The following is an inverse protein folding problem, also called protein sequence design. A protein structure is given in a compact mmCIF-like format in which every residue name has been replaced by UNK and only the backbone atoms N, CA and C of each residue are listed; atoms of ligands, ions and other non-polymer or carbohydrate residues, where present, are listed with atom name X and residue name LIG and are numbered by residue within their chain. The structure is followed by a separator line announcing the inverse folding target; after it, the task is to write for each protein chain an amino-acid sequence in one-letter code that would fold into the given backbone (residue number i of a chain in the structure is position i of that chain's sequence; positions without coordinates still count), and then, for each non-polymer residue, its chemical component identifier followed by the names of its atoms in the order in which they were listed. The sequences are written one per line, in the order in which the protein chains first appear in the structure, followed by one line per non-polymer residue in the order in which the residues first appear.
data_IF_596407467343
#
_entry.id   IF_596407467343
#
_cell.length_a   1.000
_cell.length_b   1.000
_cell.length_c   1.000
_cell.angle_alpha   90.00
_cell.angle_beta   90.00
_cell.angle_gamma   90.00
#
_symmetry.space_group_name_H-M   'P 1'
#
loop_
_entity.id
_entity.type
_entity.pdbx_description
1 polymer ?
#
# COMPACT_ATOMS: atom_id res chain seq x y z
N UNK A 1 20.76 15.72 -8.79
CA UNK A 1 20.83 17.20 -8.83
C UNK A 1 21.64 17.33 -6.94
N UNK A 2 22.51 18.25 -6.59
CA UNK A 2 23.03 18.71 -5.64
C UNK A 2 22.27 18.94 -5.09
N UNK A 3 22.24 18.39 -2.94
CA UNK A 3 21.33 19.03 -2.74
C UNK A 3 21.05 20.37 -2.10
N UNK A 4 21.64 21.44 -2.41
CA UNK A 4 21.34 22.55 -2.47
C UNK A 4 20.03 23.26 -3.64
N UNK A 5 20.61 22.83 -4.47
CA UNK A 5 19.15 22.76 -5.92
C UNK A 5 18.33 22.48 -5.64
N UNK A 6 18.04 21.10 -4.89
CA UNK A 6 17.11 20.87 -4.26
C UNK A 6 16.43 21.48 -3.15
N UNK A 7 16.95 22.16 -2.09
CA UNK A 7 16.64 23.11 -1.30
C UNK A 7 15.90 24.21 -1.66
N UNK A 8 16.65 24.72 -2.41
CA UNK A 8 16.11 25.97 -3.02
C UNK A 8 14.92 25.62 -3.94
N UNK A 9 14.89 24.91 -4.93
CA UNK A 9 13.76 24.34 -5.22
C UNK A 9 12.87 24.10 -4.63
N UNK A 10 12.60 23.35 -3.64
CA UNK A 10 11.82 23.43 -2.80
C UNK A 10 11.25 24.84 -2.19
N UNK A 11 11.83 25.85 -1.58
CA UNK A 11 11.62 27.10 -1.12
C UNK A 11 11.15 28.08 -2.17
N UNK A 12 11.48 27.75 -3.35
CA UNK A 12 11.07 28.18 -4.31
C UNK A 12 8.95 28.11 -4.82
N UNK A 13 9.31 26.68 -4.62
CA UNK A 13 7.82 26.23 -4.81
C UNK A 13 7.22 26.96 -3.80
N UNK A 14 7.08 26.97 -2.31
CA UNK A 14 6.68 27.13 -1.01
C UNK A 14 6.34 28.86 -1.26
N UNK A 15 7.11 29.74 -1.80
CA UNK A 15 7.57 30.67 -2.01
C UNK A 15 6.62 31.17 -3.24
N UNK A 16 6.25 30.86 -4.68
CA UNK A 16 5.48 30.92 -5.08
C UNK A 16 3.83 30.42 -4.99
N UNK A 17 3.76 29.73 -4.48
CA UNK A 17 2.53 29.11 -3.65
C UNK A 17 1.97 30.58 -2.72
N UNK A 18 2.76 30.98 -1.94
CA UNK A 18 2.69 32.39 -1.38
C UNK A 18 1.95 33.53 -2.01
N UNK A 19 2.70 33.82 -3.07
CA UNK A 19 2.70 35.13 -3.78
C UNK A 19 0.84 34.59 -4.34
N UNK A 20 0.42 33.97 -4.84
CA UNK A 20 -0.92 33.85 -6.13
C UNK A 20 -1.66 33.81 -4.47
N UNK A 21 -1.61 34.14 -3.57
CA UNK A 21 -2.31 34.01 -2.16
C UNK A 21 -2.54 35.51 -2.07
N UNK A 22 -1.86 36.94 -2.03
CA UNK A 22 -2.00 37.82 -2.02
C UNK A 22 -3.15 38.87 -2.33
N UNK A 23 -3.38 38.05 -3.56
CA UNK A 23 -4.23 38.59 -4.71
C UNK A 23 -5.84 38.47 -4.40
N UNK A 24 -6.11 37.42 -3.46
CA UNK A 24 -7.36 37.32 -3.13
C UNK A 24 -7.62 37.27 -1.65
N UNK A 25 -8.78 38.52 -1.80
CA UNK A 25 -9.23 38.66 -0.08
C UNK A 25 -10.45 37.37 1.27
N UNK A 26 -9.91 37.68 2.14
CA UNK A 26 -10.88 36.68 2.88
C UNK A 26 -10.87 35.47 3.20
N UNK A 27 -10.11 34.92 4.18
CA UNK A 27 -10.84 33.80 5.08
C UNK A 27 -9.99 33.51 6.31
N UNK A 28 -10.22 34.44 7.03
CA UNK A 28 -9.06 34.31 8.84
C UNK A 28 -10.11 33.09 9.64
N UNK A 29 -10.83 32.10 8.82
CA UNK A 29 -11.35 30.75 9.41
C UNK A 29 -11.26 29.73 8.60
N UNK A 30 -10.62 29.44 7.78
CA UNK A 30 -9.60 28.18 7.56
C UNK A 30 -8.26 28.66 7.83
N UNK A 31 -7.31 28.14 8.76
CA UNK A 31 -5.74 28.15 8.64
C UNK A 31 -5.50 26.73 8.01
N UNK A 32 -4.93 27.01 7.27
CA UNK A 32 -4.32 25.73 6.35
C UNK A 32 -4.53 25.79 4.62
N UNK A 33 -5.58 25.60 4.41
CA UNK A 33 -6.46 25.13 3.23
C UNK A 33 -7.28 26.00 2.33
N UNK A 34 -7.32 26.68 1.08
CA UNK A 34 -8.04 26.77 0.42
C UNK A 34 -6.95 26.66 -0.91
N UNK A 35 -7.95 26.01 -1.79
CA UNK A 35 -7.45 25.28 -3.36
C UNK A 35 -5.99 25.15 -4.03
N UNK A 36 -5.57 26.66 -4.04
CA UNK A 36 -4.39 27.15 -5.12
C UNK A 36 -2.99 27.40 -4.25
N UNK A 37 -2.71 26.81 -2.96
CA UNK A 37 -1.97 26.86 -2.20
C UNK A 37 -1.04 25.16 -2.04
N UNK A 38 -2.40 24.66 -2.43
CA UNK A 38 -1.93 23.15 -2.12
C UNK A 38 -1.22 22.53 -3.09
N UNK A 39 -0.73 22.66 -4.46
CA UNK A 39 -0.17 22.22 -5.64
C UNK A 39 1.53 22.52 -5.42
N UNK A 40 2.33 23.60 -4.85
CA UNK A 40 3.26 24.15 -5.59
C UNK A 40 3.94 23.27 -3.48
N UNK A 41 3.24 23.28 -2.54
CA UNK A 41 3.61 23.04 -1.33
C UNK A 41 3.78 21.12 -1.09
N UNK A 42 2.91 20.75 -1.70
CA UNK A 42 3.06 19.39 -1.75
C UNK A 42 3.73 18.83 -2.80
N UNK A 43 4.03 19.30 -3.51
CA UNK A 43 4.97 19.28 -4.72
C UNK A 43 6.91 19.57 -4.10
N UNK A 44 6.65 20.73 -3.30
CA UNK A 44 8.38 20.94 -2.43
C UNK A 44 8.00 19.56 -1.02
N UNK A 45 6.96 19.30 -0.90
CA UNK A 45 7.36 17.81 0.47
C UNK A 45 7.71 17.13 -0.64
N UNK A 46 7.21 16.27 -1.85
CA UNK A 46 7.71 15.10 -2.30
C UNK A 46 9.39 15.39 -3.27
N UNK A 47 9.21 16.55 -3.48
CA UNK A 47 11.08 16.87 -3.56
C UNK A 47 11.83 16.70 -2.72
N UNK A 48 11.73 17.12 -1.68
CA UNK A 48 12.52 17.25 -0.54
C UNK A 48 12.64 15.63 0.02
N UNK A 49 11.70 15.00 -0.03
CA UNK A 49 11.09 13.59 0.72
C UNK A 49 11.57 12.46 -0.05
N UNK A 50 11.84 12.49 -1.36
CA UNK A 50 12.55 11.76 -2.36
C UNK A 50 13.17 11.78 -2.76
N UNK A 51 14.25 13.16 -2.59
CA UNK A 51 15.59 13.86 -2.50
C UNK A 51 16.58 12.91 -1.30
N UNK A 52 15.89 13.10 -0.09
CA UNK A 52 16.40 13.45 1.33
C UNK A 52 16.19 12.34 2.18
N UNK A 53 15.14 11.03 2.05
CA UNK A 53 15.28 10.03 2.59
C UNK A 53 15.22 8.86 1.62
N UNK A 54 14.98 8.74 0.52
CA UNK A 54 14.67 7.55 -0.66
C UNK A 54 15.51 7.57 -1.91
N UNK A 55 15.79 8.24 -2.59
CA UNK A 55 16.92 8.37 -3.32
C UNK A 55 18.24 8.18 -2.97
N UNK A 56 18.62 8.70 -2.12
CA UNK A 56 19.81 9.14 -0.92
C UNK A 56 19.43 9.54 0.19
N UNK A 57 19.91 9.10 1.46
CA UNK A 57 20.09 9.35 2.88
C UNK A 57 20.99 11.10 2.58
N UNK A 58 20.12 11.59 2.70
CA UNK A 58 20.66 13.40 2.48
C UNK A 58 20.27 14.00 4.02
N UNK A 59 21.06 13.80 5.07
CA UNK A 59 21.00 14.55 6.47
C UNK A 59 20.74 16.27 5.50
N UNK A 60 21.51 16.73 5.27
CA UNK A 60 21.19 18.26 4.62
C UNK A 60 19.97 18.82 4.10
N UNK A 61 19.37 17.67 3.23
CA UNK A 61 17.98 17.71 2.72
C UNK A 61 17.02 17.31 3.95
N UNK A 62 17.30 16.20 4.51
CA UNK A 62 16.15 16.07 5.49
C UNK A 62 16.25 17.07 6.47
N UNK A 63 17.73 17.68 6.82
CA UNK A 63 17.16 19.02 8.10
C UNK A 63 16.44 20.21 7.37
N UNK A 64 16.98 20.30 6.14
CA UNK A 64 15.93 21.54 5.57
C UNK A 64 14.58 20.90 5.31
N UNK A 65 14.06 19.62 5.23
CA UNK A 65 12.91 19.52 5.03
C UNK A 65 11.84 19.95 6.37
N UNK A 66 12.81 19.66 7.75
CA UNK A 66 11.90 19.78 9.17
C UNK A 66 12.23 21.31 9.67
N UNK A 67 13.63 22.10 8.76
CA UNK A 67 13.36 23.34 8.79
C UNK A 67 11.80 24.36 8.44
N UNK A 68 12.02 23.56 6.84
CA UNK A 68 11.13 24.62 5.66
C UNK A 68 9.33 24.09 6.10
N UNK A 69 9.45 22.83 6.45
CA UNK A 69 7.69 22.56 6.50
C UNK A 69 7.88 22.22 7.86
N UNK A 70 6.28 22.94 8.17
CA UNK A 70 5.59 23.28 9.42
C UNK A 70 4.51 21.89 10.17
N UNK A 71 5.28 21.99 11.35
CA UNK A 71 4.31 20.91 11.92
C UNK A 71 3.19 21.11 11.78
N UNK A 72 2.16 20.16 11.60
CA UNK A 72 0.57 19.98 11.58
C UNK A 72 -0.08 19.75 12.93
N UNK A 73 -0.64 21.33 12.73
CA UNK A 73 -1.50 21.01 14.73
C UNK A 73 -2.25 19.55 15.16
N UNK A 74 -2.44 18.92 14.26
CA UNK A 74 -3.11 17.42 14.21
C UNK A 74 -1.85 16.43 14.78
N UNK A 75 -0.58 16.95 14.43
CA UNK A 75 0.65 16.04 15.01
C UNK A 75 0.83 16.65 16.35
N UNK A 76 0.16 17.63 16.82
CA UNK A 76 0.98 18.18 18.20
C UNK A 76 0.00 17.71 19.15
N UNK A 77 -1.32 17.15 18.73
CA UNK A 77 -2.66 16.61 19.50
C UNK A 77 -2.30 15.13 19.65
N UNK A 78 -1.35 14.62 19.10
CA UNK A 78 -1.11 13.02 19.03
C UNK A 78 -0.04 13.33 19.65
N UNK A 79 0.96 13.74 19.94
CA UNK A 79 2.02 13.74 20.82
C UNK A 79 2.17 12.66 22.11
N UNK A 80 1.47 12.88 22.93
CA UNK A 80 0.68 12.09 24.11
C UNK A 80 0.74 10.66 23.65
N UNK A 81 -0.17 10.29 22.43
CA UNK A 81 -0.62 8.76 21.53
C UNK A 81 1.00 8.41 21.24
N UNK A 82 1.95 9.39 20.78
CA UNK A 82 2.91 8.91 20.43
C UNK A 82 4.27 8.53 21.39
N UNK A 83 4.13 9.46 22.61
CA UNK A 83 5.00 9.44 23.63
C UNK A 83 4.63 7.69 24.56
N UNK A 84 3.00 7.85 24.21
CA UNK A 84 2.31 6.33 24.77
C UNK A 84 2.76 5.05 24.10
N UNK A 85 3.18 5.34 22.98
CA UNK A 85 3.75 4.12 22.04
C UNK A 85 4.94 3.62 22.29
N UNK A 86 5.84 4.47 23.07
CA UNK A 86 7.12 3.69 23.78
C UNK A 86 6.66 3.75 25.14
N UNK A 87 5.68 3.86 26.27
CA UNK A 87 5.99 3.42 27.70
C UNK A 87 6.42 2.28 28.37
N UNK A 88 6.14 1.90 29.26
CA UNK A 88 6.96 0.85 29.52
C UNK A 88 5.53 0.58 30.22
N UNK A 89 4.19 0.79 29.96
CA UNK A 89 3.16 0.34 30.36
C UNK A 89 2.50 -0.54 29.10
N UNK A 90 2.15 -1.85 28.75
CA UNK A 90 2.14 -2.70 27.80
C UNK A 90 0.50 -2.14 27.23
N UNK A 91 0.02 -1.57 28.17
CA UNK A 91 -1.60 -1.51 27.87
C UNK A 91 -2.09 -0.22 27.27
N UNK A 92 -0.68 0.87 27.57
CA UNK A 92 -0.86 2.31 27.28
C UNK A 92 0.12 2.24 25.14
N UNK A 93 0.57 1.44 25.06
CA UNK A 93 1.29 0.94 23.85
C UNK A 93 0.27 0.40 23.52
N UNK A 94 -0.17 -0.80 23.46
CA UNK A 94 -1.48 -1.63 23.16
C UNK A 94 -1.92 -0.38 22.34
N UNK A 95 -3.21 1.06 23.41
CA UNK A 95 -4.36 1.87 23.14
C UNK A 95 -3.66 2.64 22.08
N UNK A 96 -2.76 2.90 22.05
CA UNK A 96 -1.91 4.11 20.82
C UNK A 96 -1.52 3.10 20.12
N UNK A 97 -0.78 2.09 20.00
CA UNK A 97 -0.68 1.29 18.51
C UNK A 97 -2.15 1.26 18.11
N UNK A 98 -3.08 1.18 18.15
CA UNK A 98 -4.42 0.78 17.97
C UNK A 98 -5.37 2.10 17.43
N UNK A 99 -4.73 3.31 17.91
CA UNK A 99 -5.68 4.64 18.27
C UNK A 99 -4.85 4.91 16.59
N UNK A 100 -3.73 4.69 16.26
CA UNK A 100 -3.05 5.21 14.98
C UNK A 100 -3.70 4.30 14.10
N UNK A 101 -3.92 3.42 14.34
CA UNK A 101 -4.38 1.89 13.04
C UNK A 101 -5.63 2.24 12.64
N UNK A 102 -6.33 2.78 13.50
CA UNK A 102 -8.01 3.50 13.52
C UNK A 102 -7.82 4.48 12.88
N UNK A 103 -7.09 5.69 13.21
CA UNK A 103 -7.16 7.14 12.41
C UNK A 103 -6.29 6.76 11.32
N UNK A 104 -6.02 6.48 10.96
CA UNK A 104 -5.07 5.76 9.46
C UNK A 104 -6.19 4.94 8.46
N UNK A 105 -6.99 4.43 8.72
CA UNK A 105 -8.50 3.88 8.20
C UNK A 105 -9.81 4.32 8.07
N UNK A 106 -9.77 6.19 8.91
CA UNK A 106 -11.02 6.58 8.83
C UNK A 106 -10.90 7.31 7.76
N UNK A 107 -11.87 6.90 6.74
CA UNK A 107 -12.79 7.69 5.75
C UNK A 107 -13.28 8.76 5.88
N UNK A 108 -13.21 9.31 7.32
CA UNK A 108 -14.36 11.06 7.46
C UNK A 108 -13.75 12.23 7.13
N UNK A 109 -12.26 12.32 6.65
CA UNK A 109 -12.06 13.52 6.73
C UNK A 109 -10.20 14.00 6.94
N UNK A 110 -10.28 14.82 5.50
CA UNK A 110 -8.81 15.30 5.03
C UNK A 110 -8.02 15.71 5.79
N UNK A 111 -8.51 16.38 6.85
CA UNK A 111 -7.72 16.80 7.80
C UNK A 111 -7.33 15.41 8.95
N UNK A 112 -7.84 14.66 8.78
CA UNK A 112 -7.14 13.52 9.80
C UNK A 112 -6.17 12.87 9.20
N UNK A 113 -6.09 12.90 7.84
CA UNK A 113 -4.88 11.94 6.67
C UNK A 113 -3.82 13.22 6.73
N UNK A 114 -4.34 14.26 7.45
CA UNK A 114 -2.97 15.45 7.63
C UNK A 114 -1.66 15.12 8.63
N UNK A 115 -2.35 14.07 9.57
CA UNK A 115 -1.45 13.49 10.45
C UNK A 115 -0.13 11.98 9.52
N UNK A 116 -0.81 11.57 8.73
CA UNK A 116 0.04 10.99 8.03
C UNK A 116 0.81 11.33 6.58
N UNK A 117 0.03 12.72 6.29
CA UNK A 117 1.19 13.33 5.44
C UNK A 117 2.72 13.78 6.00
N UNK A 118 2.54 14.11 6.94
CA UNK A 118 3.48 14.64 7.60
C UNK A 118 4.70 12.99 8.32
N UNK A 119 5.86 13.25 7.31
CA UNK A 119 6.81 12.40 7.48
C UNK A 119 7.40 11.85 8.93
N UNK A 120 7.39 13.02 9.46
CA UNK A 120 8.30 12.73 10.96
C UNK A 120 7.00 11.70 12.03
N UNK A 121 5.68 11.28 11.50
CA UNK A 121 4.62 10.60 12.03
C UNK A 121 5.27 9.26 11.41
N UNK A 122 6.18 8.97 10.00
CA UNK A 122 6.47 7.65 10.02
C UNK A 122 7.79 7.44 10.89
N UNK A 123 8.53 8.52 10.89
CA UNK A 123 9.73 8.43 11.23
C UNK A 123 9.48 7.99 13.31
N UNK A 124 7.88 8.22 13.79
CA UNK A 124 7.64 8.39 15.14
C UNK A 124 7.30 6.39 15.15
N UNK A 125 6.83 6.06 14.32
CA UNK A 125 6.11 4.79 13.83
C UNK A 125 6.86 3.79 13.64
N UNK A 126 8.11 3.52 12.79
CA UNK A 126 9.20 2.77 12.03
C UNK A 126 9.99 2.17 13.69
N UNK A 127 10.21 2.58 14.36
CA UNK A 127 11.14 2.15 15.55
C UNK A 127 10.04 1.13 16.54
N UNK A 128 8.39 1.08 16.89
CA UNK A 128 7.75 0.70 17.06
C UNK A 128 7.41 -1.01 16.45
N UNK A 129 7.54 -0.75 15.38
CA UNK A 129 7.90 -2.65 14.43
C UNK A 129 8.94 -3.35 15.32
N UNK A 130 9.58 -2.61 15.93
CA UNK A 130 10.51 -3.81 17.10
C UNK A 130 10.31 -4.16 18.35
N UNK A 131 8.44 -3.91 18.33
CA UNK A 131 7.91 -3.95 19.02
C UNK A 131 8.45 -5.66 19.94
N UNK A 132 8.29 -5.52 21.39
CA UNK A 132 7.76 -7.18 21.24
C UNK A 132 6.14 -7.28 21.38
N UNK A 133 5.81 -7.06 22.32
CA UNK A 133 4.07 -7.15 21.78
C UNK A 133 3.56 -7.23 19.93
N UNK A 134 3.13 -8.29 19.56
CA UNK A 134 2.96 -8.80 18.00
C UNK A 134 1.68 -7.73 17.62
N UNK A 135 0.73 -7.60 18.70
CA UNK A 135 -0.37 -6.63 18.19
C UNK A 135 -0.07 -5.66 18.29
N UNK A 136 0.80 -4.87 18.78
CA UNK A 136 1.46 -3.30 18.35
C UNK A 136 2.00 -3.46 17.10
N UNK A 137 3.15 -4.33 16.75
CA UNK A 137 3.12 -4.59 15.31
C UNK A 137 2.42 -4.64 14.38
N UNK A 138 1.70 -5.55 14.54
CA UNK A 138 0.68 -5.44 13.52
C UNK A 138 -0.27 -4.38 13.04
N UNK A 139 -1.10 -3.34 14.19
CA UNK A 139 -1.45 -2.16 14.50
C UNK A 139 -0.61 -1.16 13.41
N UNK A 140 0.81 -1.14 13.83
CA UNK A 140 1.42 -0.22 13.56
C UNK A 140 1.72 -0.88 11.79
N UNK A 141 2.05 -2.00 11.66
CA UNK A 141 1.82 -2.43 9.98
C UNK A 141 0.92 -1.80 9.55
N UNK A 142 -0.49 -2.30 9.67
CA UNK A 142 -1.95 -1.34 9.54
C UNK A 142 -1.60 0.01 9.46
N UNK A 143 -1.46 0.49 10.40
CA UNK A 143 -0.83 2.22 9.94
C UNK A 143 0.07 2.62 8.99
N UNK A 144 0.64 2.19 8.79
CA UNK A 144 1.99 2.47 8.28
C UNK A 144 1.33 2.53 6.50
N UNK A 145 1.02 0.76 6.30
CA UNK A 145 -0.14 0.65 5.01
C UNK A 145 -1.31 1.47 4.36
N UNK A 146 -2.25 1.46 5.39
CA UNK A 146 -3.42 2.22 5.31
C UNK A 146 -2.76 3.77 5.22
N UNK A 147 -1.91 4.29 5.65
CA UNK A 147 -1.23 6.02 5.55
C UNK A 147 -0.40 6.02 4.33
N UNK A 148 0.13 4.93 3.64
CA UNK A 148 1.02 4.72 2.74
C UNK A 148 -0.03 4.93 1.48
N UNK A 149 -1.01 3.79 1.44
CA UNK A 149 -2.15 3.92 0.20
C UNK A 149 -3.17 5.08 0.04
N UNK A 150 -3.28 6.06 1.25
CA UNK A 150 -4.56 6.82 0.86
C UNK A 150 -3.83 8.16 1.13
N UNK A 151 -2.77 8.78 1.64
CA UNK A 151 -2.79 9.65 2.44
C UNK A 151 -0.91 10.47 1.75
N UNK A 152 0.39 9.69 1.92
CA UNK A 152 1.19 9.67 1.30
C UNK A 152 2.35 8.52 1.36
N UNK A 153 2.98 8.25 0.12
CA UNK A 153 3.15 7.82 -0.43
C UNK A 153 4.77 7.30 0.09
N UNK A 154 4.49 7.46 1.28
CA UNK A 154 6.14 7.47 2.27
C UNK A 154 7.24 5.70 1.97
N UNK A 155 8.18 6.16 0.92
CA UNK A 155 8.75 5.28 0.53
C UNK A 155 9.47 4.23 1.27
N UNK A 156 9.90 4.55 2.60
CA UNK A 156 10.73 3.90 3.39
C UNK A 156 9.45 2.50 3.96
N UNK A 157 8.34 3.03 4.08
CA UNK A 157 6.84 2.38 4.31
C UNK A 157 7.71 0.66 3.55
N UNK A 158 7.70 0.77 2.30
CA UNK A 158 7.82 -0.52 1.67
C UNK A 158 8.94 -0.98 1.71
N UNK A 159 9.99 -0.72 2.63
CA UNK A 159 11.32 -1.06 3.33
C UNK A 159 11.22 -2.02 4.19
N UNK A 160 10.44 -1.35 5.63
CA UNK A 160 10.13 -1.77 6.75
C UNK A 160 9.06 -2.67 6.50
N UNK A 161 7.90 -2.88 5.62
CA UNK A 161 7.17 -3.96 4.82
C UNK A 161 7.32 -5.09 4.78
N UNK A 162 8.55 -4.94 3.63
CA UNK A 162 8.87 -5.86 3.20
C UNK A 162 9.90 -6.86 4.45
N UNK A 163 10.06 -6.13 5.24
CA UNK A 163 11.27 -6.88 6.40
C UNK A 163 10.07 -8.33 6.73
N UNK A 164 8.91 -7.88 6.77
CA UNK A 164 7.55 -9.00 7.59
C UNK A 164 7.39 -9.95 6.65
N UNK A 165 7.88 -10.42 5.25
CA UNK A 165 7.84 -11.24 4.55
C UNK A 165 8.31 -12.51 5.02
N UNK A 166 9.23 -12.86 6.30
CA UNK A 166 9.94 -14.20 6.38
C UNK A 166 9.30 -14.38 7.98
N UNK A 167 7.88 -13.27 8.12
CA UNK A 167 8.02 -13.57 9.73
C UNK A 167 7.26 -14.46 9.92
N UNK A 168 7.83 -15.25 11.24
CA UNK A 168 7.29 -16.62 11.73
C UNK A 168 5.53 -16.71 12.07
N UNK A 169 5.60 -15.35 12.51
CA UNK A 169 4.02 -14.96 12.86
C UNK A 169 3.42 -14.43 11.19
N UNK A 170 2.26 -15.53 10.98
CA UNK A 170 1.11 -15.78 9.55
C UNK A 170 0.58 -14.02 9.99
N UNK A 171 0.62 -13.80 10.78
CA UNK A 171 -1.31 -12.57 11.05
C UNK A 171 -0.12 -11.29 11.16
N UNK A 172 1.17 -11.19 10.99
CA UNK A 172 2.21 -10.36 10.57
C UNK A 172 2.74 -10.19 9.23
N UNK A 173 2.91 -11.41 8.78
CA UNK A 173 3.29 -11.91 7.21
C UNK A 173 1.99 -11.50 6.82
N UNK A 174 0.83 -11.49 6.94
CA UNK A 174 -0.50 -11.60 6.00
C UNK A 174 -0.50 -10.32 5.90
N UNK A 175 -0.53 -9.36 6.95
CA UNK A 175 -1.17 -7.79 7.05
C UNK A 175 0.00 -7.30 6.00
N UNK A 176 1.44 -7.55 5.98
CA UNK A 176 2.57 -6.94 5.48
C UNK A 176 2.11 -7.21 3.85
N UNK A 177 1.25 -8.51 3.62
CA UNK A 177 1.45 -8.93 2.11
C UNK A 177 0.44 -7.63 1.58
N UNK A 178 -0.72 -7.86 2.41
CA UNK A 178 -2.04 -6.88 2.21
C UNK A 178 -1.89 -5.36 2.05
N UNK A 179 -1.33 -4.64 2.91
CA UNK A 179 -0.68 -3.68 3.01
C UNK A 179 0.26 -2.70 1.82
N UNK A 180 1.45 -4.30 1.46
CA UNK A 180 2.51 -3.87 0.19
C UNK A 180 1.50 -4.03 -1.29
N UNK A 181 0.44 -4.65 -1.16
CA UNK A 181 -0.29 -4.69 -2.76
C UNK A 181 -0.69 -3.45 -3.59
N UNK A 182 -0.21 -2.39 -2.48
CA UNK A 182 -1.10 -0.85 -3.44
C UNK A 182 0.28 -0.33 -3.73
N UNK A 183 1.42 -0.93 -3.90
CA UNK A 183 2.81 -0.53 -3.84
C UNK A 183 2.99 -0.79 -5.99
N UNK A 184 3.12 0.08 -6.64
CA UNK A 184 3.39 -0.14 -8.62
C UNK A 184 4.63 -0.35 -8.55
N UNK A 185 5.61 -0.65 -7.81
CA UNK A 185 6.98 -0.95 -8.71
C UNK A 185 6.91 -2.60 -8.49
N UNK A 186 7.43 -3.39 -9.56
CA UNK A 186 7.54 -4.60 -10.21
C UNK A 186 8.52 -5.47 -9.12
N UNK A 187 9.30 -4.83 -8.94
CA UNK A 187 10.48 -5.12 -7.67
C UNK A 187 10.01 -6.43 -6.15
N UNK A 188 8.46 -5.79 -5.82
CA UNK A 188 7.95 -6.82 -5.38
C UNK A 188 7.29 -8.12 -5.50
N UNK A 189 7.79 -8.69 -6.36
CA UNK A 189 7.29 -9.73 -7.33
C UNK A 189 8.67 -10.46 -6.71
N UNK A 190 9.68 -9.83 -6.72
CA UNK A 190 10.33 -10.26 -5.84
C UNK A 190 10.52 -11.24 -4.50
N UNK A 191 9.19 -10.65 -3.97
CA UNK A 191 9.47 -11.44 -2.56
C UNK A 191 7.89 -12.00 -2.92
N UNK A 192 7.06 -12.08 -4.18
CA UNK A 192 5.67 -12.70 -3.98
C UNK A 192 5.72 -13.80 -4.54
N UNK A 193 6.81 -14.12 -5.04
CA UNK A 193 7.06 -15.23 -6.20
C UNK A 193 7.34 -16.25 -5.51
N UNK A 194 8.40 -16.17 -4.28
CA UNK A 194 8.82 -17.34 -3.20
C UNK A 194 7.69 -17.67 -2.35
N UNK A 195 7.11 -16.66 -1.83
CA UNK A 195 5.59 -16.81 -0.93
C UNK A 195 4.56 -17.84 -1.99
N UNK A 196 4.12 -17.56 -2.89
CA UNK A 196 3.49 -17.96 -3.88
C UNK A 196 3.88 -19.64 -4.56
N UNK A 197 5.03 -19.62 -4.47
CA UNK A 197 6.03 -20.94 -4.68
C UNK A 197 5.77 -22.19 -3.84
N UNK A 198 5.57 -21.28 -2.34
CA UNK A 198 5.33 -22.47 -1.65
C UNK A 198 4.07 -22.33 -0.74
N UNK A 199 4.15 -23.63 -0.15
CA UNK A 199 2.46 -24.09 0.33
C UNK A 199 2.21 -23.04 1.68
N UNK A 200 1.31 -21.72 1.26
CA UNK A 200 0.63 -21.31 2.23
C UNK A 200 -0.83 -21.15 3.07
N UNK A 201 -0.91 -20.60 3.76
CA UNK A 201 -2.80 -20.56 4.03
C UNK A 201 -3.64 -19.68 3.35
N UNK A 202 -4.49 -20.02 3.20
CA UNK A 202 -5.59 -19.60 2.94
C UNK A 202 -5.40 -18.27 2.75
N UNK A 203 -5.34 -17.81 3.85
CA UNK A 203 -5.95 -16.02 4.18
C UNK A 203 -4.30 -15.40 3.33
N UNK A 204 -3.01 -16.02 3.25
CA UNK A 204 -2.02 -15.34 2.82
C UNK A 204 -2.09 -15.59 1.54
N UNK A 205 -2.69 -17.10 0.87
CA UNK A 205 -3.02 -16.93 -0.88
C UNK A 205 -3.84 -15.44 -1.06
N UNK A 206 -4.92 -15.42 -0.46
CA UNK A 206 -6.30 -14.61 -0.56
C UNK A 206 -5.40 -13.34 -0.68
N UNK A 207 -4.25 -12.50 0.43
CA UNK A 207 -3.67 -11.92 0.13
C UNK A 207 -2.80 -11.35 -1.04
N UNK A 208 -2.09 -12.73 -0.86
CA UNK A 208 -0.77 -12.95 -2.42
C UNK A 208 -1.53 -12.62 -3.73
N UNK A 209 -3.04 -12.88 -3.97
CA UNK A 209 -3.66 -13.02 -4.88
C UNK A 209 -4.19 -10.84 -5.17
N UNK A 210 -3.72 -10.29 -4.20
CA UNK A 210 -4.00 -8.77 -4.05
C UNK A 210 -3.14 -8.45 -5.03
N UNK A 211 -1.96 -8.79 -5.60
CA UNK A 211 -0.58 -8.27 -5.85
C UNK A 211 -1.24 -7.99 -7.18
N UNK A 212 -1.56 -9.08 -7.96
CA UNK A 212 -2.19 -8.98 -9.42
C UNK A 212 -3.21 -8.48 -9.97
N UNK A 213 -3.81 -7.61 -9.26
CA UNK A 213 -5.04 -7.10 -9.74
C UNK A 213 -4.86 -6.16 -11.29
N UNK A 214 -3.63 -4.88 -10.48
CA UNK A 214 -3.52 -3.92 -11.78
C UNK A 214 -2.09 -4.61 -12.21
N UNK A 215 -1.39 -6.29 -13.13
CA UNK A 215 -0.44 -6.47 -13.47
C UNK A 215 -0.46 -6.67 -14.74
N UNK A 216 -0.58 -5.82 -15.75
CA UNK A 216 -0.33 -5.56 -17.09
C UNK A 216 1.16 -6.32 -17.75
N UNK A 217 2.04 -7.11 -17.12
CA UNK A 217 3.12 -7.36 -17.21
C UNK A 217 2.83 -9.21 -17.44
N UNK A 218 3.31 -9.27 -19.28
CA UNK A 218 2.49 -10.84 -19.80
C UNK A 218 3.86 -11.10 -18.83
N UNK A 219 4.79 -11.20 -18.29
CA UNK A 219 5.63 -11.98 -17.98
C UNK A 219 5.59 -12.69 -16.45
N UNK A 220 4.96 -11.57 -15.66
CA UNK A 220 4.52 -11.71 -14.47
C UNK A 220 3.58 -12.84 -14.73
N UNK A 221 2.36 -12.24 -15.29
CA UNK A 221 1.37 -12.83 -15.28
C UNK A 221 1.45 -14.92 -15.64
N UNK A 222 2.22 -14.94 -16.82
CA UNK A 222 2.45 -16.34 -17.50
C UNK A 222 3.27 -16.99 -15.96
N UNK A 223 4.14 -16.62 -15.51
CA UNK A 223 4.87 -16.96 -14.28
C UNK A 223 3.65 -17.26 -13.33
N UNK A 224 2.69 -16.19 -12.62
CA UNK A 224 1.78 -16.85 -11.53
C UNK A 224 0.54 -17.50 -12.24
N UNK A 225 0.31 -17.69 -13.66
CA UNK A 225 -0.81 -18.45 -13.71
C UNK A 225 -0.76 -19.99 -13.86
N UNK A 226 0.44 -20.72 -13.86
CA UNK A 226 0.74 -22.18 -13.80
C UNK A 226 0.44 -22.75 -11.94
N UNK A 227 1.00 -21.44 -10.79
CA UNK A 227 0.98 -22.10 -9.78
C UNK A 227 -0.25 -21.76 -9.15
N UNK A 228 -1.07 -20.37 -9.55
CA UNK A 228 -2.94 -20.62 -8.88
C UNK A 228 -3.53 -21.67 -9.44
N UNK A 229 -3.07 -22.23 -10.73
CA UNK A 229 -3.87 -23.18 -11.31
C UNK A 229 -3.84 -24.16 -10.17
N UNK A 230 -2.88 -24.79 -9.43
CA UNK A 230 -1.95 -25.88 -8.94
C UNK A 230 -2.97 -25.59 -7.32
N UNK A 231 -2.92 -24.62 -7.30
CA UNK A 231 -3.96 -24.05 -5.84
C UNK A 231 -4.96 -24.09 -6.14
N UNK A 232 -5.55 -24.37 -7.29
CA UNK A 232 -7.44 -25.09 -7.05
C UNK A 232 -7.58 -26.44 -7.23
N UNK A 233 -6.36 -27.17 -7.10
CA UNK A 233 -6.54 -28.42 -6.96
C UNK A 233 -6.59 -28.66 -5.51
N UNK A 234 -6.45 -27.84 -4.47
CA UNK A 234 -6.14 -28.39 -3.08
C UNK A 234 -7.27 -28.17 -2.38
N UNK A 235 -7.26 -28.16 -1.47
CA UNK A 235 -8.38 -28.03 -0.47
C UNK A 235 -8.59 -26.95 0.10
N UNK A 236 -9.62 -26.20 -0.59
CA UNK A 236 -9.44 -24.48 -0.21
C UNK A 236 -10.97 -24.16 0.23
N UNK A 237 -11.20 -22.83 1.21
CA UNK A 237 -12.15 -22.10 1.50
C UNK A 237 -13.13 -21.88 0.19
N UNK A 238 -14.00 -22.03 -0.04
CA UNK A 238 -14.88 -21.00 -1.02
C UNK A 238 -14.34 -19.24 -1.59
N UNK A 239 -14.36 -18.82 -0.10
CA UNK A 239 -13.76 -17.51 -0.32
C UNK A 239 -12.55 -17.34 -0.78
N UNK A 240 -10.88 -18.40 -0.61
CA UNK A 240 -9.60 -18.71 -1.33
C UNK A 240 -10.00 -19.04 -2.81
N UNK A 241 -10.95 -19.80 -2.88
CA UNK A 241 -11.48 -20.33 -4.62
C UNK A 241 -11.51 -19.41 -5.16
N UNK A 242 -12.56 -18.86 -4.46
CA UNK A 242 -13.21 -17.46 -5.60
C UNK A 242 -12.45 -16.52 -5.79
N UNK A 243 -10.89 -16.16 -4.71
CA UNK A 243 -10.06 -15.37 -4.79
C UNK A 243 -8.93 -15.42 -6.23
N UNK A 244 -8.86 -16.72 -6.28
CA UNK A 244 -7.77 -17.71 -7.19
C UNK A 244 -8.25 -17.42 -8.63
N UNK A 245 -9.60 -17.51 -8.51
CA UNK A 245 -10.03 -17.94 -9.57
C UNK A 245 -10.33 -16.19 -10.52
N UNK A 246 -10.37 -15.45 -9.43
CA UNK A 246 -10.82 -14.04 -9.90
C UNK A 246 -9.73 -13.47 -10.86
N UNK A 247 -8.22 -13.87 -9.55
CA UNK A 247 -6.94 -13.28 -9.81
C UNK A 247 -6.72 -14.16 -11.60
N UNK A 248 -6.99 -15.41 -11.72
CA UNK A 248 -6.51 -15.62 -12.95
C UNK A 248 -7.47 -15.47 -13.97
N UNK A 249 -8.57 -14.70 -13.74
CA UNK A 249 -9.31 -14.23 -14.95
C UNK A 249 -8.91 -12.51 -15.37
N UNK A 250 -8.43 -12.10 -13.96
CA UNK A 250 -7.76 -10.91 -14.37
C UNK A 250 -6.62 -11.00 -15.42
N UNK A 251 -5.58 -11.74 -14.99
CA UNK A 251 -4.65 -11.77 -15.63
C UNK A 251 -4.68 -12.55 -17.15
N UNK A 252 -5.66 -13.43 -17.39
CA UNK A 252 -6.18 -13.92 -18.46
C UNK A 252 -5.96 -12.81 -19.63
N UNK A 253 -5.18 -13.13 -20.77
CA UNK A 253 -5.43 -12.49 -21.87
C UNK A 253 -4.82 -13.46 -23.45
N UNK A 254 -4.55 -13.27 -24.21
CA UNK A 254 -4.38 -14.36 -25.83
C UNK A 254 -2.71 -14.27 -25.32
N UNK A 255 -1.94 -13.69 -24.70
CA UNK A 255 -0.75 -14.38 -24.18
C UNK A 255 -0.71 -15.49 -23.08
N UNK A 256 -1.38 -15.63 -22.40
CA UNK A 256 -1.39 -16.82 -20.88
C UNK A 256 -2.66 -17.59 -21.35
N UNK A 257 -3.59 -17.16 -21.85
CA UNK A 257 -4.84 -18.54 -22.83
C UNK A 257 -4.38 -19.64 -22.82
N UNK A 258 -3.28 -19.94 -23.70
CA UNK A 258 -2.54 -21.34 -24.39
C UNK A 258 -2.30 -21.96 -22.72
N UNK A 259 -1.28 -21.13 -22.21
CA UNK A 259 -0.87 -21.69 -20.85
C UNK A 259 -1.54 -22.24 -19.86
N UNK A 260 -2.66 -21.78 -19.82
CA UNK A 260 -4.24 -22.12 -19.18
C UNK A 260 -4.75 -23.07 -19.64
N UNK A 261 -4.97 -22.84 -20.74
CA UNK A 261 -5.81 -24.46 -21.37
C UNK A 261 -4.79 -25.33 -21.35
N UNK A 262 -3.58 -25.80 -21.56
CA UNK A 262 -2.58 -26.47 -21.44
C UNK A 262 -2.34 -27.22 -19.93
N UNK A 263 -3.07 -25.88 -18.70
CA UNK A 263 -2.17 -26.47 -17.71
C UNK A 263 -4.11 -27.23 -16.77
N UNK A 264 -4.82 -26.58 -17.46
CA UNK A 264 -6.38 -27.32 -16.75
C UNK A 264 -7.50 -27.25 -18.41
N UNK A 265 -7.98 -28.27 -18.25
CA UNK A 265 -9.49 -28.47 -18.81
C UNK A 265 -11.00 -28.27 -18.15
N UNK A 266 -11.09 -27.40 -18.17
CA UNK A 266 -12.75 -26.87 -17.19
C UNK A 266 -13.64 -27.94 -17.98
N UNK A 267 -13.26 -28.42 -19.28
CA UNK A 267 -15.15 -29.29 -19.91
C UNK A 267 -15.05 -30.57 -18.91
N UNK A 268 -13.67 -31.19 -18.10
CA UNK A 268 -13.52 -32.07 -17.30
C UNK A 268 -13.86 -31.96 -15.76
N UNK A 269 -14.35 -30.54 -15.34
CA UNK A 269 -14.41 -30.64 -13.97
C UNK A 269 -15.45 -29.41 -14.03
N UNK A 270 -16.56 -29.79 -13.87
CA UNK A 270 -17.68 -29.03 -13.73
C UNK A 270 -18.12 -27.77 -12.41
N UNK A 271 -17.82 -28.26 -11.74
CA UNK A 271 -17.51 -27.27 -10.50
C UNK A 271 -16.84 -26.40 -10.61
N UNK A 272 -15.56 -26.60 -11.28
CA UNK A 272 -14.74 -25.30 -11.61
C UNK A 272 -15.18 -24.57 -12.35
N UNK A 273 -15.70 -25.28 -13.42
CA UNK A 273 -16.37 -24.42 -14.76
C UNK A 273 -17.54 -23.33 -14.73
N UNK A 274 -18.14 -23.79 -13.72
CA UNK A 274 -19.22 -23.18 -13.04
C UNK A 274 -18.90 -21.96 -11.99
N UNK A 275 -17.70 -22.21 -11.08
CA UNK A 275 -17.13 -21.23 -10.48
C UNK A 275 -16.51 -20.23 -11.48
N UNK A 276 -15.53 -20.10 -12.42
CA UNK A 276 -15.14 -19.47 -13.54
C UNK A 276 -16.38 -18.89 -14.36
N UNK A 277 -17.42 -19.31 -14.59
CA UNK A 277 -18.65 -19.33 -15.22
C UNK A 277 -19.13 -18.01 -14.76
N UNK A 278 -19.22 -18.30 -13.32
CA UNK A 278 -20.06 -17.03 -12.47
C UNK A 278 -19.18 -15.95 -11.97
N UNK A 279 -17.67 -15.91 -11.85
CA UNK A 279 -16.75 -15.12 -11.80
C UNK A 279 -16.35 -14.02 -12.93
N UNK A 280 -16.42 -14.39 -13.92
CA UNK A 280 -16.58 -14.16 -15.67
C UNK A 280 -18.13 -13.21 -15.84
N UNK A 281 -18.90 -13.91 -15.07
CA UNK A 281 -20.13 -12.68 -15.61
C UNK A 281 -20.31 -11.64 -14.22
N UNK A 282 -19.79 -12.09 -12.98
CA UNK A 282 -19.82 -11.00 -12.10
C UNK A 282 -18.90 -10.14 -12.02
N UNK A 283 -17.69 -10.11 -12.57
CA UNK A 283 -16.68 -9.34 -12.20
C UNK A 283 -16.21 -8.77 -13.65
N UNK A 284 -16.52 -9.25 -15.07
CA UNK A 284 -16.12 -8.69 -16.25
C UNK A 284 -16.49 -7.64 -17.03
N UNK A 285 -16.12 -6.50 -18.08
CA UNK A 285 -16.93 -6.20 -18.87
C UNK A 285 -18.27 -7.08 -20.08
N UNK A 286 -18.98 -6.72 -20.84
CA UNK A 286 -19.55 -7.55 -21.45
C UNK A 286 -18.88 -8.37 -22.49
N UNK A 287 -17.40 -7.27 -23.12
CA UNK A 287 -16.94 -7.99 -24.36
C UNK A 287 -15.58 -9.05 -23.71
N UNK A 288 -15.44 -8.51 -22.16
CA UNK A 288 -14.26 -9.85 -21.91
C UNK A 288 -15.34 -10.73 -21.38
N UNK A 289 -16.12 -10.78 -21.02
CA UNK A 289 -17.15 -11.94 -21.16
C UNK A 289 -17.24 -13.12 -22.25
N UNK A 290 -17.20 -12.10 -23.34
CA UNK A 290 -17.78 -12.54 -24.40
C UNK A 290 -16.57 -13.77 -25.23
N UNK A 291 -15.55 -12.94 -24.99
CA UNK A 291 -14.05 -13.34 -25.26
C UNK A 291 -13.32 -14.19 -24.05
N UNK A 292 -13.52 -14.54 -22.76
CA UNK A 292 -13.26 -15.68 -22.13
C UNK A 292 -13.82 -16.58 -22.55
N UNK A 293 -15.46 -16.35 -22.61
CA UNK A 293 -16.19 -17.48 -22.45
C UNK A 293 -15.81 -18.28 -23.79
N UNK A 294 -15.51 -17.95 -24.92
CA UNK A 294 -15.52 -18.27 -26.44
C UNK A 294 -13.97 -19.38 -25.88
N UNK A 295 -13.17 -18.67 -25.22
CA UNK A 295 -11.58 -19.41 -25.17
C UNK A 295 -10.97 -20.23 -24.01
N UNK A 296 -11.98 -20.24 -22.92
CA UNK A 296 -11.56 -21.24 -21.86
C UNK A 296 -13.15 -22.27 -21.31
N UNK A 297 -14.17 -21.75 -21.64
CA UNK A 297 -15.36 -22.58 -20.79
C UNK A 297 -15.83 -23.40 -22.39
#
# INVERSE_FOLDING_TARGET
MNSEKVIEKARELIENGKQDFTNKTNYEKYRWFDNEYYVSYFDAINLLLENGFVKNIDTKIQNAYFDIIPEPEIFTKNKEQFDDLYSQDEALRISSAKHFSKLARDEGSVFRGMLFRYPKTFELLFPALKDENLKIVRDVIITLGSAYDRYFKDPRVETELYKFYNHKDKELLTFAIIWTSGIEKDNKFDYIFPLLESKQTSKILEALCLHFRDVTKTDLNKKALPILIEYLGRKLTASTKNRIVRTIIGILADDTIEIFNGKINLKNNSELSNLFKECINLYCSKERIEYLTAKIL
#
